data_IF_594161508311
#
_entry.id   IF_594161508311
#
_cell.length_a   1.000
_cell.length_b   1.000
_cell.length_c   1.000
_cell.angle_alpha   90.00
_cell.angle_beta   90.00
_cell.angle_gamma   90.00
#
_symmetry.space_group_name_H-M   'P 1'
#
loop_
_entity.id
_entity.type
_entity.pdbx_description
1 polymer ?
#
# COMPACT_ATOMS: atom_id res chain seq x y z
N UNK A 1 45.88 27.86 -22.80
CA UNK A 1 45.21 26.71 -21.75
C UNK A 1 44.85 27.23 -20.48
N UNK A 2 43.49 27.93 -20.35
CA UNK A 2 42.69 28.25 -19.11
C UNK A 2 41.24 28.17 -18.60
N UNK A 3 40.71 27.45 -19.94
CA UNK A 3 39.14 27.41 -19.77
C UNK A 3 38.69 25.85 -19.23
N UNK A 4 39.73 25.05 -19.01
CA UNK A 4 39.17 23.82 -18.82
C UNK A 4 39.04 23.33 -17.36
N UNK A 5 39.08 24.62 -16.97
CA UNK A 5 38.78 24.17 -15.34
C UNK A 5 37.41 24.45 -14.49
N UNK A 6 36.06 24.52 -15.57
CA UNK A 6 34.73 24.66 -15.30
C UNK A 6 33.80 23.48 -15.55
N UNK A 7 34.13 22.36 -15.99
CA UNK A 7 33.37 21.13 -16.13
C UNK A 7 33.15 19.69 -15.27
N UNK A 8 33.94 20.02 -13.97
CA UNK A 8 34.04 18.52 -13.31
C UNK A 8 33.54 19.03 -11.43
N UNK A 9 32.56 19.07 -11.81
CA UNK A 9 32.05 18.63 -10.63
C UNK A 9 30.34 18.62 -10.67
N UNK A 10 29.60 18.79 -11.20
CA UNK A 10 28.15 18.24 -11.17
C UNK A 10 27.55 16.53 -10.64
N UNK A 11 27.63 17.16 -9.29
CA UNK A 11 27.65 16.48 -8.24
C UNK A 11 26.25 15.90 -8.03
N UNK A 12 25.61 14.71 -9.07
CA UNK A 12 23.89 14.74 -8.51
C UNK A 12 23.46 13.75 -7.61
N UNK A 13 23.42 14.41 -6.69
CA UNK A 13 23.28 13.70 -5.40
C UNK A 13 21.57 13.55 -5.86
N UNK A 14 21.74 12.29 -5.94
CA UNK A 14 20.43 11.42 -6.17
C UNK A 14 19.88 11.15 -4.57
N UNK A 15 19.13 12.22 -4.07
CA UNK A 15 18.62 11.52 -3.09
C UNK A 15 17.38 10.60 -2.75
N UNK A 16 17.30 9.57 -2.65
CA UNK A 16 16.42 8.40 -2.86
C UNK A 16 15.33 9.04 -1.47
N UNK A 17 14.80 9.81 -2.09
CA UNK A 17 13.52 10.55 -1.21
C UNK A 17 12.65 9.05 -1.01
N UNK A 18 12.32 8.49 0.26
CA UNK A 18 11.01 8.07 0.67
C UNK A 18 10.47 8.65 0.45
N UNK A 19 8.94 8.86 0.18
CA UNK A 19 7.99 9.58 0.59
C UNK A 19 7.06 8.45 0.99
N UNK A 20 6.06 9.56 1.66
CA UNK A 20 5.13 8.49 2.87
C UNK A 20 3.63 9.03 2.37
N UNK A 21 2.79 8.35 1.83
CA UNK A 21 1.82 8.29 1.26
C UNK A 21 0.70 7.55 2.35
N UNK A 22 -0.29 8.13 2.64
CA UNK A 22 -1.33 8.04 3.99
C UNK A 22 -2.63 7.84 2.57
N UNK A 23 -3.24 6.66 3.21
CA UNK A 23 -4.75 5.85 2.39
C UNK A 23 -5.44 6.24 3.38
N UNK A 24 -7.02 6.47 2.92
CA UNK A 24 -7.89 6.80 4.35
C UNK A 24 -8.75 6.04 3.45
N UNK A 25 -10.01 5.71 4.03
CA UNK A 25 -11.07 4.76 3.74
C UNK A 25 -12.09 5.54 4.27
N UNK A 26 -13.44 5.44 3.26
CA UNK A 26 -15.07 5.96 3.64
C UNK A 26 -15.49 5.16 3.05
N UNK A 27 -16.50 4.45 4.15
CA UNK A 27 -17.55 3.63 3.61
C UNK A 27 -18.47 4.38 2.93
N UNK A 28 -19.08 4.11 1.79
CA UNK A 28 -20.13 5.06 0.71
C UNK A 28 -21.44 4.15 1.59
N UNK A 29 -22.59 4.45 2.12
CA UNK A 29 -23.64 4.26 2.49
C UNK A 29 -24.42 6.25 2.36
N UNK A 30 -25.53 6.30 2.60
CA UNK A 30 -26.50 7.43 2.76
C UNK A 30 -26.41 8.66 3.39
N UNK A 31 -25.84 8.06 4.59
CA UNK A 31 -25.26 8.35 5.96
C UNK A 31 -24.03 9.06 5.99
N UNK A 32 -22.98 8.12 5.62
CA UNK A 32 -21.22 8.74 5.49
C UNK A 32 -21.13 9.24 4.25
N UNK A 33 -22.24 9.72 3.03
CA UNK A 33 -21.61 10.56 2.09
C UNK A 33 -20.96 11.93 2.95
N UNK A 34 -21.31 12.53 3.18
CA UNK A 34 -20.40 13.74 4.50
C UNK A 34 -19.78 13.24 6.00
N UNK A 35 -18.95 12.41 5.97
CA UNK A 35 -18.31 11.65 6.77
C UNK A 35 -16.79 11.59 6.59
N UNK A 36 -15.88 12.32 7.20
CA UNK A 36 -15.22 12.11 6.57
C UNK A 36 -13.81 10.99 6.96
N UNK A 37 -12.86 10.76 5.95
CA UNK A 37 -12.28 9.18 5.49
C UNK A 37 -11.62 8.88 6.75
N UNK A 38 -11.82 7.69 7.60
CA UNK A 38 -10.96 7.27 8.14
C UNK A 38 -9.63 6.63 7.49
N UNK A 39 -8.56 6.99 9.14
CA UNK A 39 -7.34 6.53 8.42
C UNK A 39 -7.74 4.97 8.39
N UNK A 40 -6.54 4.62 7.07
CA UNK A 40 -6.56 3.08 6.95
C UNK A 40 -4.96 2.75 7.07
N UNK A 41 -3.85 3.51 6.31
CA UNK A 41 -2.26 3.22 6.43
C UNK A 41 -1.64 3.86 5.88
N UNK A 42 -0.48 3.82 6.08
CA UNK A 42 0.88 4.96 5.95
C UNK A 42 1.61 3.99 5.24
N UNK A 43 1.72 4.27 3.54
CA UNK A 43 2.88 3.68 3.04
C UNK A 43 3.80 3.71 2.44
N UNK A 44 5.08 3.61 2.84
CA UNK A 44 6.48 4.08 2.74
C UNK A 44 6.66 3.81 1.31
N UNK A 45 6.79 4.67 0.18
CA UNK A 45 7.19 4.51 -0.95
C UNK A 45 8.44 4.79 -1.61
N UNK A 46 9.06 3.75 -2.24
CA UNK A 46 10.59 4.45 -2.82
C UNK A 46 10.49 4.90 -4.32
N UNK A 47 10.44 6.20 -4.71
CA UNK A 47 10.59 6.22 -6.42
C UNK A 47 11.86 5.54 -7.20
N UNK A 48 12.49 5.69 -6.41
CA UNK A 48 14.15 4.87 -7.02
C UNK A 48 13.62 3.25 -7.31
N UNK A 49 13.15 2.74 -6.00
CA UNK A 49 13.23 1.08 -6.28
C UNK A 49 11.62 0.41 -5.12
N UNK A 50 10.54 0.25 -6.07
CA UNK A 50 9.15 0.13 -6.13
C UNK A 50 9.43 -1.24 -4.98
N UNK A 51 10.33 -2.05 -5.44
CA UNK A 51 10.39 -3.11 -4.53
C UNK A 51 10.81 -2.88 -2.82
N UNK A 52 11.61 -2.12 -2.30
CA UNK A 52 11.80 -1.54 -1.06
C UNK A 52 10.51 -0.88 -0.74
N UNK A 53 8.97 -0.98 -1.17
CA UNK A 53 7.99 -0.14 -0.42
C UNK A 53 7.21 -0.95 0.69
N UNK A 54 6.97 -0.59 1.45
CA UNK A 54 6.46 -1.01 2.66
C UNK A 54 5.34 -0.73 3.50
N UNK A 55 4.25 -0.51 3.76
CA UNK A 55 3.41 -0.82 4.96
C UNK A 55 3.80 -0.54 6.04
N UNK A 56 4.02 1.14 7.14
CA UNK A 56 4.77 1.55 8.25
C UNK A 56 3.63 1.29 9.18
N UNK A 57 1.89 1.75 9.15
CA UNK A 57 1.25 1.55 9.40
C UNK A 57 0.41 1.39 9.05
N UNK A 58 -0.91 0.34 9.89
CA UNK A 58 -2.09 0.26 9.76
C UNK A 58 -2.77 0.22 10.77
N UNK A 59 -4.12 0.76 10.33
CA UNK A 59 -5.14 0.61 11.26
C UNK A 59 -6.81 0.11 10.25
N UNK A 60 -6.83 -0.99 11.58
CA UNK A 60 -8.11 -2.13 11.17
C UNK A 60 -9.61 -0.77 11.24
N UNK A 61 -10.06 -0.67 9.62
CA UNK A 61 -11.28 0.26 9.58
C UNK A 61 -12.53 -0.52 10.11
N UNK A 62 -13.13 0.31 11.06
CA UNK A 62 -14.74 0.21 11.17
C UNK A 62 -15.54 0.38 10.02
N UNK A 63 -15.99 -0.83 9.85
CA UNK A 63 -16.70 -0.62 8.70
C UNK A 63 -18.72 -1.31 8.72
N UNK A 64 -19.20 -0.75 8.62
CA UNK A 64 -20.11 -1.04 9.09
C UNK A 64 -21.03 -1.79 7.92
N UNK A 65 -21.73 -2.93 8.46
CA UNK A 65 -22.69 -4.24 7.69
C UNK A 65 -23.20 -3.43 6.66
N UNK A 66 -23.98 -2.53 6.32
CA UNK A 66 -24.83 -1.60 5.90
C UNK A 66 -24.01 -1.26 4.62
N UNK A 67 -22.75 -1.38 4.64
CA UNK A 67 -22.08 -0.69 3.96
C UNK A 67 -21.60 -1.50 2.19
N UNK A 68 -22.43 -1.31 1.09
CA UNK A 68 -22.05 -1.99 0.22
C UNK A 68 -20.82 -1.84 -0.91
N UNK A 69 -20.45 -0.86 -0.54
CA UNK A 69 -19.10 0.04 -1.14
C UNK A 69 -18.66 1.00 -0.52
N UNK A 70 -17.48 0.69 -0.63
CA UNK A 70 -16.03 1.42 0.29
C UNK A 70 -15.61 2.50 -1.08
N UNK A 71 -14.79 3.69 -0.54
CA UNK A 71 -14.10 4.55 -1.17
C UNK A 71 -12.74 4.38 -0.63
N UNK A 72 -11.62 4.16 -1.11
CA UNK A 72 -9.99 4.23 -0.86
C UNK A 72 -9.54 5.11 -1.59
N UNK A 73 -8.21 5.61 -0.97
CA UNK A 73 -7.28 6.59 -1.56
C UNK A 73 -6.61 7.51 -0.86
N UNK A 74 -6.56 8.48 -1.52
CA UNK A 74 -5.25 9.69 -0.91
C UNK A 74 -6.62 10.49 -0.65
N UNK A 75 -6.46 11.36 0.88
CA UNK A 75 -7.50 11.94 1.42
C UNK A 75 -6.53 13.39 1.56
N UNK A 76 -6.84 14.52 1.11
CA UNK A 76 -6.47 16.15 1.59
C UNK A 76 -7.45 16.38 2.43
N UNK A 77 -6.55 16.08 3.99
CA UNK A 77 -7.92 16.74 5.35
C UNK A 77 -7.36 18.26 5.21
N UNK A 78 -6.82 18.87 4.59
CA UNK A 78 -6.53 20.47 4.88
C UNK A 78 -7.55 20.67 3.22
N UNK A 79 -7.72 20.69 2.31
CA UNK A 79 -8.96 20.69 0.93
C UNK A 79 -10.42 19.74 1.38
N UNK A 80 -9.58 18.89 2.04
CA UNK A 80 -10.98 18.18 2.52
C UNK A 80 -11.68 17.40 1.11
N UNK A 81 -10.96 16.97 0.63
CA UNK A 81 -11.26 16.30 -0.82
C UNK A 81 -10.08 14.86 -1.27
N UNK A 82 -10.56 14.55 -1.94
CA UNK A 82 -9.88 13.25 -2.40
C UNK A 82 -8.98 13.53 -3.40
N UNK A 83 -7.92 13.36 -3.28
CA UNK A 83 -6.51 13.58 -4.37
C UNK A 83 -6.75 12.59 -5.51
N UNK A 84 -6.79 11.41 -5.13
CA UNK A 84 -7.10 10.15 -5.86
C UNK A 84 -7.95 8.92 -4.81
N UNK A 85 -8.94 8.18 -5.59
CA UNK A 85 -9.86 7.72 -4.93
C UNK A 85 -9.94 6.54 -5.88
N UNK A 86 -10.53 4.87 -5.10
CA UNK A 86 -10.89 4.02 -6.33
C UNK A 86 -12.15 3.57 -4.91
N UNK A 87 -13.31 3.03 -5.63
CA UNK A 87 -14.59 2.34 -5.19
C UNK A 87 -14.47 1.25 -5.68
N UNK A 88 -14.55 0.63 -4.43
CA UNK A 88 -14.61 -1.13 -4.14
C UNK A 88 -15.75 -1.05 -4.49
N UNK A 89 -16.42 -2.19 -5.12
CA UNK A 89 -18.08 -2.47 -5.08
C UNK A 89 -17.99 -4.34 -4.46
N UNK A 90 -18.49 -4.58 -3.36
CA UNK A 90 -18.38 -5.57 -2.70
C UNK A 90 -17.70 -5.90 -2.11
N UNK A 91 -17.51 -5.69 -0.67
CA UNK A 91 -16.35 -5.72 0.21
C UNK A 91 -16.66 -7.27 0.66
N UNK A 92 -16.51 -8.13 -0.31
CA UNK A 92 -16.18 -9.87 -0.03
C UNK A 92 -14.64 -9.90 1.15
N UNK A 93 -14.85 -10.10 2.61
CA UNK A 93 -13.93 -10.35 3.49
C UNK A 93 -13.16 -11.39 2.82
N UNK A 94 -12.14 -11.37 2.07
CA UNK A 94 -11.22 -12.10 1.79
C UNK A 94 -10.55 -12.94 2.80
N UNK A 95 -11.03 -13.52 3.93
CA UNK A 95 -10.53 -14.09 5.20
C UNK A 95 -9.23 -14.97 4.20
N UNK A 96 -8.17 -14.39 4.45
CA UNK A 96 -6.33 -14.85 3.70
C UNK A 96 -6.42 -16.32 4.90
N UNK A 97 -6.86 -17.04 4.05
CA UNK A 97 -6.35 -18.46 4.43
C UNK A 97 -5.16 -18.51 4.00
N UNK A 98 -4.28 -18.92 5.16
CA UNK A 98 -2.85 -19.26 4.29
C UNK A 98 -2.91 -20.65 3.69
N UNK A 99 -2.74 -21.04 2.98
CA UNK A 99 -2.35 -22.61 3.00
C UNK A 99 -1.67 -22.90 3.28
N UNK A 100 -2.28 -24.07 4.11
CA UNK A 100 -1.03 -24.98 4.51
C UNK A 100 -0.32 -25.21 3.36
N UNK A 101 0.99 -25.26 3.08
CA UNK A 101 2.09 -26.00 2.02
C UNK A 101 1.87 -27.57 2.58
N UNK A 102 0.87 -28.40 1.81
CA UNK A 102 1.54 -29.48 2.26
C UNK A 102 2.29 -29.67 0.76
N UNK A 103 3.21 -30.70 1.24
CA UNK A 103 4.06 -31.38 0.18
C UNK A 103 4.37 -32.57 0.65
N UNK A 104 4.60 -34.31 0.33
CA UNK A 104 4.49 -35.05 0.78
C UNK A 104 5.65 -35.77 0.46
N UNK A 105 6.29 -36.91 1.26
CA UNK A 105 6.59 -38.14 1.16
C UNK A 105 8.14 -38.22 0.78
N UNK A 106 9.10 -37.98 1.55
CA UNK A 106 10.01 -38.93 1.52
C UNK A 106 10.07 -40.27 1.68
N UNK A 107 10.10 -40.78 0.12
CA UNK A 107 9.96 -42.29 -0.35
C UNK A 107 11.16 -43.16 0.34
N UNK A 108 10.76 -44.08 1.46
CA UNK A 108 11.76 -44.91 2.13
C UNK A 108 12.47 -46.19 1.52
N UNK A 109 13.56 -45.80 1.10
CA UNK A 109 14.39 -47.23 0.75
C UNK A 109 14.37 -48.05 1.74
N UNK A 110 14.11 -49.35 1.30
CA UNK A 110 14.31 -50.93 1.98
C UNK A 110 15.42 -51.29 0.96
N UNK A 111 16.40 -52.04 1.54
CA UNK A 111 17.35 -52.71 0.89
C UNK A 111 17.01 -54.05 0.34
N UNK A 112 17.28 -54.60 -0.95
CA UNK A 112 16.79 -56.07 -1.32
C UNK A 112 18.51 -56.73 -1.35
N UNK A 113 18.79 -57.87 -0.69
CA UNK A 113 19.59 -58.80 -0.87
C UNK A 113 20.59 -58.73 0.55
#
# INVERSE_FOLDING_TARGET
MRVYALFSALCAATLASAELAKVYIQPITASSENQAPTFLADVQYHLADTSVSEVVNYEFPEIPEDAENVRVGLYDSAAQAWTSSSSLQSITLAKVTRRPSSSPSTRQAAPSA
#
